data_IF_826501012383
#
_entry.id   IF_826501012383
#
_cell.length_a   1.000
_cell.length_b   1.000
_cell.length_c   1.000
_cell.angle_alpha   90.00
_cell.angle_beta   90.00
_cell.angle_gamma   90.00
#
_symmetry.space_group_name_H-M   'P 1'
#
loop_
_entity.id
_entity.type
_entity.pdbx_description
1 polymer ?
#
# COMPACT_ATOMS: atom_id res chain seq x y z
N UNK A 1 29.31 11.65 19.18
CA UNK A 1 27.85 10.96 18.96
C UNK A 1 26.66 12.39 18.47
N UNK A 2 26.50 12.88 19.02
CA UNK A 2 25.58 14.47 18.77
C UNK A 2 25.46 15.35 17.18
N UNK A 3 26.98 14.98 16.56
CA UNK A 3 26.86 15.22 15.03
C UNK A 3 26.23 14.23 14.45
N UNK A 4 26.89 12.56 14.53
CA UNK A 4 26.37 11.29 13.70
C UNK A 4 24.47 11.43 14.00
N UNK A 5 24.29 11.72 15.00
CA UNK A 5 22.59 11.62 15.42
C UNK A 5 22.21 12.74 14.77
N UNK A 6 22.73 14.56 14.65
CA UNK A 6 22.15 15.31 13.64
C UNK A 6 22.14 15.41 12.58
N UNK A 7 22.90 14.38 12.07
CA UNK A 7 23.02 14.06 10.92
C UNK A 7 21.95 13.01 10.22
N UNK A 8 21.96 12.08 10.78
CA UNK A 8 20.74 11.08 10.70
C UNK A 8 19.50 11.52 10.95
N UNK A 9 19.09 12.44 12.00
CA UNK A 9 17.63 13.07 11.93
C UNK A 9 17.30 14.05 10.64
N UNK A 10 18.71 14.58 10.20
CA UNK A 10 18.98 15.36 9.19
C UNK A 10 18.35 14.47 7.53
N UNK A 11 18.69 13.58 7.37
CA UNK A 11 18.56 12.46 6.38
C UNK A 11 17.19 11.49 6.93
N UNK A 12 16.69 11.67 8.33
CA UNK A 12 15.34 11.08 7.96
C UNK A 12 14.18 11.80 8.02
N UNK A 13 14.28 12.99 8.20
CA UNK A 13 13.20 14.06 8.55
C UNK A 13 12.20 14.08 8.05
N UNK A 14 12.28 14.12 6.91
CA UNK A 14 11.08 14.13 5.84
C UNK A 14 10.39 13.04 5.49
N UNK A 15 10.72 11.80 5.75
CA UNK A 15 10.05 10.86 5.32
C UNK A 15 9.59 10.46 7.04
N UNK A 16 10.07 10.89 7.83
CA UNK A 16 9.41 10.59 9.34
C UNK A 16 7.45 10.36 9.59
N UNK A 17 7.05 11.69 9.51
CA UNK A 17 5.76 11.97 9.04
C UNK A 17 4.93 10.88 8.38
N UNK A 18 5.10 10.20 7.24
CA UNK A 18 4.93 9.40 6.66
C UNK A 18 4.78 8.06 7.48
N UNK A 19 5.96 7.78 8.08
CA UNK A 19 6.23 6.68 9.21
C UNK A 19 5.33 6.91 10.12
N UNK A 20 5.05 7.97 10.95
CA UNK A 20 4.18 8.20 12.18
C UNK A 20 2.77 7.88 11.39
N UNK A 21 2.27 7.98 10.16
CA UNK A 21 1.20 7.78 9.55
C UNK A 21 0.73 6.18 9.79
N UNK A 22 2.03 5.30 9.16
CA UNK A 22 1.48 4.25 9.01
C UNK A 22 1.61 3.25 10.99
N UNK A 23 2.61 4.19 11.27
CA UNK A 23 2.50 3.29 12.84
C UNK A 23 0.90 4.16 13.89
N UNK A 24 0.64 4.80 12.85
CA UNK A 24 -1.20 5.50 13.54
C UNK A 24 -1.80 4.60 13.48
N UNK A 25 -2.14 3.58 12.36
CA UNK A 25 -2.93 2.53 11.54
C UNK A 25 -2.20 0.74 12.69
N UNK A 26 -1.60 1.09 13.76
CA UNK A 26 -1.64 -0.28 14.25
C UNK A 26 -2.06 0.41 15.61
N UNK A 27 -2.88 1.68 16.01
CA UNK A 27 -3.30 2.31 17.27
C UNK A 27 -5.04 1.33 17.29
N UNK A 28 -5.10 0.79 18.00
CA UNK A 28 -6.98 0.19 18.09
C UNK A 28 -7.66 1.54 18.38
N UNK A 29 -9.02 1.17 17.31
CA UNK A 29 -10.12 2.02 16.69
C UNK A 29 -10.69 2.41 18.10
N UNK A 30 -10.99 3.50 18.69
CA UNK A 30 -11.62 3.83 19.94
C UNK A 30 -13.28 3.09 19.15
N UNK A 31 -13.74 3.01 20.80
CA UNK A 31 -15.11 2.57 20.65
C UNK A 31 -16.41 3.52 19.67
N UNK A 32 -15.87 4.37 19.54
CA UNK A 32 -17.02 5.65 19.19
C UNK A 32 -16.51 5.61 17.72
N UNK A 33 -15.65 5.26 17.39
CA UNK A 33 -15.29 4.85 15.74
C UNK A 33 -15.96 3.82 15.05
N UNK A 34 -16.38 2.91 15.64
CA UNK A 34 -17.23 1.71 15.24
C UNK A 34 -18.77 1.97 14.88
N UNK A 35 -19.30 3.15 14.54
CA UNK A 35 -20.21 3.62 14.40
C UNK A 35 -20.45 3.34 12.68
N UNK A 36 -21.80 3.04 11.98
CA UNK A 36 -22.12 2.95 10.91
C UNK A 36 -22.11 4.31 9.80
N UNK A 37 -21.22 5.61 10.40
CA UNK A 37 -21.15 6.45 9.05
C UNK A 37 -19.79 6.68 9.11
N UNK A 38 -18.95 5.78 9.18
CA UNK A 38 -18.11 6.32 8.49
C UNK A 38 -16.58 7.01 9.36
N UNK A 39 -16.78 6.94 10.36
CA UNK A 39 -16.12 8.45 11.80
C UNK A 39 -14.79 8.24 10.91
N UNK A 40 -14.42 9.99 11.34
CA UNK A 40 -12.90 9.91 10.91
C UNK A 40 -12.01 9.34 12.05
N UNK A 41 -10.80 8.58 11.64
CA UNK A 41 -10.02 7.39 12.45
C UNK A 41 -8.89 8.31 13.22
N UNK A 42 -8.17 8.02 13.97
CA UNK A 42 -6.71 8.53 14.37
C UNK A 42 -5.81 8.46 13.20
N UNK A 43 -6.03 7.51 12.45
CA UNK A 43 -4.85 7.82 10.89
C UNK A 43 -5.63 8.67 9.49
N UNK A 44 -6.85 9.14 9.69
CA UNK A 44 -7.09 10.19 9.20
C UNK A 44 -6.86 11.39 9.63
N UNK A 45 -7.23 12.00 10.95
CA UNK A 45 -6.43 13.06 11.38
C UNK A 45 -4.89 13.21 11.03
N UNK A 46 -3.80 12.20 11.35
CA UNK A 46 -2.53 12.06 10.73
C UNK A 46 -2.03 12.47 9.23
N UNK A 47 -3.16 11.56 8.88
CA UNK A 47 -2.80 11.52 7.26
C UNK A 47 -3.36 13.18 6.76
N UNK A 48 -3.91 13.97 7.47
CA UNK A 48 -4.06 15.35 7.26
C UNK A 48 -3.18 16.24 7.43
N UNK A 49 -2.53 15.95 8.80
CA UNK A 49 -1.19 16.89 9.04
C UNK A 49 0.05 16.38 8.31
N UNK A 50 0.14 15.09 7.54
CA UNK A 50 1.32 14.55 6.87
C UNK A 50 0.86 15.32 5.63
N UNK A 51 -0.08 15.20 5.03
CA UNK A 51 -0.35 16.45 3.50
C UNK A 51 0.17 18.14 4.22
N UNK A 52 -0.61 18.31 4.97
CA UNK A 52 -0.25 20.05 5.66
C UNK A 52 1.29 19.94 5.59
N UNK A 53 2.03 18.95 6.39
CA UNK A 53 3.90 18.88 6.69
C UNK A 53 4.39 19.47 5.34
N UNK A 54 3.80 18.10 4.06
CA UNK A 54 3.95 17.96 2.68
C UNK A 54 4.15 19.20 1.70
N UNK A 55 2.50 19.57 1.58
CA UNK A 55 2.57 21.57 1.53
C UNK A 55 3.45 22.72 2.05
N UNK A 56 3.56 22.45 3.08
CA UNK A 56 4.08 23.92 3.61
C UNK A 56 5.90 23.41 3.66
N UNK A 57 5.86 22.48 3.46
CA UNK A 57 7.49 21.70 2.89
C UNK A 57 7.53 22.34 1.35
N UNK A 58 6.97 21.85 1.14
CA UNK A 58 6.88 21.95 -1.05
C UNK A 58 6.85 23.68 -0.91
N UNK A 59 6.10 24.33 -0.18
CA UNK A 59 6.38 25.90 -0.64
C UNK A 59 7.53 26.33 0.07
N UNK A 60 7.74 25.78 0.75
CA UNK A 60 9.49 26.31 2.06
C UNK A 60 10.24 26.56 1.18
N UNK A 61 10.99 25.18 0.46
CA UNK A 61 11.37 24.82 -0.24
C UNK A 61 11.72 24.79 -2.06
N UNK A 62 10.70 25.79 -1.89
CA UNK A 62 10.22 26.17 -3.76
C UNK A 62 10.93 25.22 -4.98
N UNK A 63 10.39 24.15 -4.15
CA UNK A 63 11.00 22.60 -4.82
C UNK A 63 9.71 22.54 -5.98
N UNK A 64 9.85 22.16 -7.68
CA UNK A 64 9.16 22.09 -8.15
C UNK A 64 8.77 20.35 -8.34
N UNK A 65 8.22 19.48 -7.71
CA UNK A 65 8.83 18.13 -7.69
C UNK A 65 7.89 17.30 -8.18
N UNK A 66 7.21 17.70 -9.22
CA UNK A 66 5.70 17.12 -9.81
C UNK A 66 6.25 17.42 -11.18
N UNK A 67 6.38 15.70 -12.10
CA UNK A 67 6.29 16.76 -13.02
C UNK A 67 5.39 16.75 -13.93
N UNK A 68 5.37 16.88 -15.51
CA UNK A 68 4.06 16.70 -16.32
C UNK A 68 2.81 16.07 -15.98
N UNK A 69 3.16 15.09 -16.15
CA UNK A 69 2.89 13.25 -15.63
C UNK A 69 2.39 13.27 -14.66
N UNK A 70 3.12 13.69 -13.34
CA UNK A 70 2.67 13.39 -11.82
C UNK A 70 1.31 14.56 -12.17
N UNK A 71 1.03 15.22 -12.83
CA UNK A 71 0.40 16.61 -12.58
C UNK A 71 -1.02 15.86 -13.27
N UNK A 72 -0.90 15.34 -14.03
CA UNK A 72 -2.15 14.88 -14.88
C UNK A 72 -2.87 13.48 -14.11
N UNK A 73 -1.56 12.48 -13.87
CA UNK A 73 -1.81 11.28 -13.08
C UNK A 73 -3.10 11.75 -11.50
N UNK A 74 -2.52 12.84 -11.04
CA UNK A 74 -3.08 13.13 -9.35
C UNK A 74 -4.26 14.32 -9.42
N UNK A 75 -3.84 15.05 -10.59
CA UNK A 75 -5.05 16.01 -11.41
C UNK A 75 -6.32 15.81 -12.25
N UNK A 76 -6.21 14.61 -12.75
CA UNK A 76 -7.55 13.99 -13.53
C UNK A 76 -8.56 14.11 -12.56
N UNK A 77 -7.65 12.70 -11.82
CA UNK A 77 -9.33 12.26 -10.51
C UNK A 77 -9.53 13.33 -10.11
N UNK A 78 -8.83 14.47 -9.77
CA UNK A 78 -10.01 15.68 -8.49
C UNK A 78 -10.91 16.22 -9.77
N UNK A 79 -10.56 16.19 -11.16
CA UNK A 79 -11.51 16.67 -12.13
C UNK A 79 -13.01 16.09 -11.82
N UNK A 80 -13.21 14.62 -12.17
CA UNK A 80 -13.69 13.42 -12.10
C UNK A 80 -14.71 13.18 -10.99
N UNK A 81 -13.52 13.44 -9.56
CA UNK A 81 -14.23 13.45 -8.05
C UNK A 81 -15.14 14.89 -8.16
N UNK A 82 -15.03 15.77 -8.46
CA UNK A 82 -15.61 17.30 -8.24
C UNK A 82 -16.93 17.36 -9.55
N UNK A 83 -16.59 16.52 -10.71
CA UNK A 83 -17.96 16.41 -11.34
C UNK A 83 -19.14 15.46 -10.84
N UNK A 84 -18.40 14.20 -10.85
CA UNK A 84 -19.42 13.44 -9.15
C UNK A 84 -20.00 13.71 -8.48
N UNK A 85 -19.02 14.78 -7.72
CA UNK A 85 -19.98 15.45 -6.66
C UNK A 85 -21.27 16.32 -6.74
N UNK A 86 -21.02 17.08 -8.17
CA UNK A 86 -22.32 17.95 -7.86
C UNK A 86 -23.73 16.43 -8.69
N UNK A 87 -23.36 15.44 -8.52
CA UNK A 87 -24.51 14.66 -8.83
C UNK A 87 -24.83 14.03 -7.63
N UNK A 88 -24.38 14.53 -6.08
CA UNK A 88 -24.40 13.74 -5.43
C UNK A 88 -25.99 13.82 -4.53
N UNK A 89 -26.58 13.27 -3.71
CA UNK A 89 -27.91 13.32 -3.43
C UNK A 89 -28.33 14.35 -2.20
N UNK A 90 -26.56 14.37 -1.37
CA UNK A 90 -27.29 15.71 -0.62
C UNK A 90 -25.45 16.27 -0.35
N UNK A 91 -25.37 17.69 -0.11
CA UNK A 91 -24.25 18.16 0.09
C UNK A 91 -23.09 17.69 1.22
N UNK A 92 -23.65 16.95 2.24
CA UNK A 92 -22.99 15.98 2.93
C UNK A 92 -22.07 14.85 2.26
N UNK A 93 -23.22 14.17 1.68
CA UNK A 93 -22.41 12.95 1.03
C UNK A 93 -21.20 13.29 -0.14
N UNK A 94 -21.60 14.94 -0.77
CA UNK A 94 -20.47 15.31 -1.78
C UNK A 94 -19.32 15.67 -1.29
N UNK A 95 -19.54 16.21 -0.16
CA UNK A 95 -18.29 16.87 0.91
C UNK A 95 -17.28 15.25 1.35
N UNK A 96 -17.87 14.58 2.11
CA UNK A 96 -17.43 13.41 2.38
C UNK A 96 -17.07 12.30 1.65
N UNK A 97 -17.60 12.30 0.19
CA UNK A 97 -17.10 11.58 -0.83
C UNK A 97 -15.52 12.42 -1.40
N UNK A 98 -15.95 13.70 -1.55
CA UNK A 98 -14.59 14.32 -2.21
C UNK A 98 -13.87 14.43 -1.37
N UNK A 99 -13.75 14.64 -0.50
CA UNK A 99 -12.75 14.79 0.95
C UNK A 99 -11.68 13.58 0.95
N UNK A 100 -12.43 12.24 0.98
CA UNK A 100 -12.23 10.42 1.01
C UNK A 100 -11.55 10.79 -0.43
N UNK A 101 -12.22 10.77 -1.41
CA UNK A 101 -11.48 10.18 -2.55
C UNK A 101 -10.22 10.99 -2.70
N UNK A 102 -10.08 12.64 -2.79
CA UNK A 102 -9.09 13.19 -2.56
C UNK A 102 -7.49 13.28 -1.68
N UNK A 103 -8.19 12.67 -0.25
CA UNK A 103 -7.47 12.33 0.42
C UNK A 103 -6.53 10.83 -0.11
N UNK A 104 -7.07 9.96 -0.61
CA UNK A 104 -6.58 8.69 -0.98
C UNK A 104 -6.02 8.30 -2.47
N UNK A 105 -6.52 8.82 -3.59
CA UNK A 105 -5.98 9.45 -4.64
C UNK A 105 -5.22 10.19 -5.03
N UNK A 106 -5.21 11.69 -4.51
CA UNK A 106 -4.36 12.82 -4.81
C UNK A 106 -3.54 13.15 -3.38
N UNK A 107 -3.96 13.65 -2.48
CA UNK A 107 -3.30 14.39 -1.14
C UNK A 107 -2.12 13.62 -0.94
N UNK A 108 -2.54 11.80 -0.52
CA UNK A 108 -1.48 11.58 0.08
C UNK A 108 -0.66 10.68 -0.71
N UNK A 109 -0.93 10.22 -2.22
CA UNK A 109 0.24 9.66 -3.03
C UNK A 109 0.93 11.45 -3.33
N UNK A 110 0.48 12.03 -3.51
CA UNK A 110 1.14 13.86 -3.41
C UNK A 110 2.08 13.64 -2.18
N UNK A 111 1.64 13.60 -1.11
CA UNK A 111 2.13 13.36 -0.11
C UNK A 111 3.80 12.95 -0.26
N UNK A 112 3.46 11.31 -0.16
CA UNK A 112 4.91 10.55 -0.78
C UNK A 112 5.67 11.09 -1.65
N UNK A 113 4.67 11.10 -2.61
CA UNK A 113 6.18 11.79 -3.98
C UNK A 113 6.85 13.33 -3.43
N UNK A 114 6.23 13.82 -2.75
CA UNK A 114 6.92 15.12 -1.86
C UNK A 114 8.13 14.57 -0.77
N UNK A 115 7.48 13.65 -0.07
CA UNK A 115 8.79 13.75 1.15
C UNK A 115 9.54 12.21 1.18
N UNK A 116 9.10 11.52 0.25
CA UNK A 116 10.47 10.07 -0.41
C UNK A 116 11.49 10.79 -1.09
N UNK A 117 12.28 10.84 -0.80
CA UNK A 117 13.52 11.45 -1.49
C UNK A 117 14.04 10.50 -2.24
N UNK A 118 14.73 9.61 -1.82
CA UNK A 118 15.67 8.89 -2.19
C UNK A 118 15.38 7.26 -1.90
N UNK A 119 15.78 6.29 -2.46
CA UNK A 119 15.84 4.25 -2.21
C UNK A 119 15.89 3.86 -1.24
N UNK A 120 16.66 4.98 0.20
CA UNK A 120 16.75 4.56 1.51
C UNK A 120 15.69 5.08 2.32
N UNK A 121 14.68 6.35 2.26
CA UNK A 121 13.00 6.68 2.57
C UNK A 121 12.53 5.31 1.73
N UNK A 122 12.47 5.34 0.51
CA UNK A 122 11.82 4.25 0.41
C UNK A 122 11.91 2.63 0.81
N UNK A 123 12.48 2.24 0.76
CA UNK A 123 13.10 1.10 2.10
C UNK A 123 12.52 1.40 3.22
N UNK A 124 12.50 2.49 3.85
CA UNK A 124 12.30 2.76 4.94
C UNK A 124 10.84 2.89 5.52
N UNK A 125 10.37 3.03 4.35
CA UNK A 125 8.82 2.96 4.18
C UNK A 125 8.48 1.45 4.05
N UNK A 126 9.06 0.92 3.20
CA UNK A 126 8.95 -0.63 2.57
C UNK A 126 8.87 -1.67 3.98
N UNK A 127 9.66 -1.18 5.19
CA UNK A 127 10.16 -1.46 6.26
C UNK A 127 9.42 -1.08 7.44
N UNK A 128 8.48 0.28 7.19
CA UNK A 128 7.51 0.38 8.49
C UNK A 128 6.08 -0.43 8.36
N UNK A 129 6.23 -0.44 6.55
CA UNK A 129 4.75 -1.77 6.08
C UNK A 129 5.09 -2.85 6.60
N UNK A 130 5.80 -3.31 6.74
CA UNK A 130 6.41 -4.91 7.66
C UNK A 130 6.49 -4.98 9.06
N UNK A 131 7.01 -3.89 9.46
CA UNK A 131 6.77 -3.74 10.93
C UNK A 131 5.36 -3.36 11.49
N UNK A 132 4.24 -3.31 10.55
CA UNK A 132 2.59 -2.76 10.27
C UNK A 132 1.95 -3.74 10.93
N UNK A 133 2.76 -4.88 9.59
CA UNK A 133 2.05 -6.20 9.28
C UNK A 133 2.56 -7.00 10.50
N UNK A 134 3.64 -7.30 11.11
CA UNK A 134 3.63 -7.54 12.02
C UNK A 134 2.89 -7.47 13.05
N UNK A 135 2.81 -6.30 13.67
CA UNK A 135 1.99 -5.84 15.07
C UNK A 135 0.87 -6.42 14.37
N UNK A 136 0.22 -6.00 13.80
CA UNK A 136 -1.25 -6.01 13.09
C UNK A 136 -1.44 -7.88 13.22
N UNK A 137 -0.79 -8.40 12.60
CA UNK A 137 -0.81 -9.98 12.52
C UNK A 137 -0.16 -10.33 14.20
N UNK A 138 0.25 -9.96 14.70
CA UNK A 138 0.70 -11.25 16.20
C UNK A 138 -0.95 -10.46 16.97
N UNK A 139 -1.79 -9.13 17.30
CA UNK A 139 -2.31 -9.02 17.45
C UNK A 139 -3.81 -9.96 17.04
N UNK A 140 -3.62 -10.22 15.30
CA UNK A 140 -4.14 -11.45 14.95
C UNK A 140 -4.56 -12.80 15.23
N UNK A 141 -3.29 -13.08 15.45
CA UNK A 141 -2.63 -14.60 15.85
C UNK A 141 -3.34 -14.64 17.64
N UNK A 142 -3.21 -13.21 18.85
CA UNK A 142 -3.65 -13.23 19.54
C UNK A 142 -5.02 -13.72 20.22
N UNK A 143 -5.95 -12.81 19.22
CA UNK A 143 -7.10 -12.52 18.93
C UNK A 143 -8.12 -14.51 18.38
N UNK A 144 -7.13 -15.09 17.41
CA UNK A 144 -7.50 -16.26 17.18
C UNK A 144 -7.47 -16.87 18.31
N UNK A 145 -6.09 -17.44 19.18
CA UNK A 145 -5.61 -18.06 20.16
C UNK A 145 -6.58 -18.17 21.23
N UNK A 146 -7.55 -16.39 21.38
CA UNK A 146 -8.13 -16.63 22.53
C UNK A 146 -9.69 -16.26 22.83
N UNK A 147 -9.72 -16.52 21.16
CA UNK A 147 -11.51 -16.40 20.73
C UNK A 147 -12.06 -14.71 20.93
N UNK A 148 -10.99 -13.78 20.46
CA UNK A 148 -11.32 -12.46 20.86
C UNK A 148 -11.33 -11.44 19.57
N UNK A 149 -11.34 -12.51 18.91
CA UNK A 149 -11.66 -11.83 17.18
C UNK A 149 -12.57 -11.66 16.61
N UNK A 150 -13.14 -11.54 15.45
CA UNK A 150 -14.57 -11.31 14.68
C UNK A 150 -15.06 -12.73 14.23
N UNK A 151 -16.51 -12.82 14.81
CA UNK A 151 -17.41 -13.51 13.67
C UNK A 151 -18.22 -12.86 12.77
N UNK A 152 -18.35 -13.29 11.24
CA UNK A 152 -18.87 -12.59 10.20
C UNK A 152 -20.15 -13.77 10.28
N UNK A 153 -21.42 -13.89 9.57
CA UNK A 153 -22.16 -14.28 9.72
C UNK A 153 -22.82 -15.33 10.45
N UNK A 154 -22.11 -15.42 11.89
CA UNK A 154 -22.18 -16.75 12.41
C UNK A 154 -21.06 -17.92 12.21
N UNK A 155 -20.04 -17.73 11.74
CA UNK A 155 -19.06 -18.35 11.21
C UNK A 155 -18.23 -18.13 12.48
N UNK A 156 -16.62 -19.13 12.41
CA UNK A 156 -16.09 -18.69 13.10
C UNK A 156 -14.70 -17.68 13.64
N UNK A 157 -14.54 -17.55 14.84
CA UNK A 157 -13.43 -16.39 14.68
C UNK A 157 -12.72 -15.88 13.52
N UNK A 158 -12.55 -15.11 13.08
CA UNK A 158 -11.19 -14.76 12.67
C UNK A 158 -10.45 -13.52 13.61
N UNK A 159 -9.37 -13.55 12.94
CA UNK A 159 -8.33 -12.59 12.92
C UNK A 159 -8.41 -11.40 12.35
N UNK A 160 -8.82 -9.81 13.26
CA UNK A 160 -9.07 -9.03 12.82
C UNK A 160 -8.32 -7.75 13.20
N UNK A 161 -7.13 -8.01 14.29
CA UNK A 161 -6.41 -7.01 14.52
C UNK A 161 -6.86 -5.56 15.11
N UNK A 162 -6.02 -4.63 14.63
CA UNK A 162 -6.69 -3.30 15.64
C UNK A 162 -7.95 -2.46 15.25
N UNK A 163 -8.27 -3.60 13.79
CA UNK A 163 -9.43 -2.92 12.96
C UNK A 163 -10.89 -3.24 13.50
N UNK A 164 -10.97 -4.25 14.17
CA UNK A 164 -12.06 -4.63 14.78
C UNK A 164 -13.21 -5.52 13.71
N UNK A 165 -14.42 -5.52 14.45
CA UNK A 165 -15.12 -6.06 13.31
C UNK A 165 -15.90 -5.55 12.29
N UNK A 166 -15.76 -3.88 12.26
CA UNK A 166 -15.84 -3.07 11.28
C UNK A 166 -14.98 -3.20 10.23
N UNK A 167 -13.84 -3.31 10.12
CA UNK A 167 -12.99 -3.90 9.09
C UNK A 167 -12.52 -5.06 9.13
N UNK A 168 -13.33 -6.41 8.89
CA UNK A 168 -12.85 -7.46 8.81
C UNK A 168 -11.25 -7.49 7.85
N UNK A 169 -11.22 -6.86 7.11
CA UNK A 169 -10.23 -7.24 5.79
C UNK A 169 -9.46 -6.51 6.18
N UNK A 170 -9.58 -5.63 7.20
CA UNK A 170 -8.18 -4.76 7.33
C UNK A 170 -7.13 -5.31 7.65
N UNK A 171 -6.61 -5.80 8.53
CA UNK A 171 -5.83 -6.48 9.09
C UNK A 171 -5.19 -7.65 7.60
N UNK A 172 -5.86 -8.42 6.76
CA UNK A 172 -5.51 -9.03 6.11
C UNK A 172 -4.93 -8.24 4.93
N UNK A 173 -5.33 -7.16 4.35
CA UNK A 173 -4.65 -5.96 3.38
C UNK A 173 -3.14 -5.52 3.76
N UNK A 174 -3.78 -5.07 5.71
CA UNK A 174 -1.59 -4.95 5.67
C UNK A 174 -1.01 -5.81 6.11
N UNK A 175 -1.67 -6.76 6.08
CA UNK A 175 -0.55 -8.61 6.32
C UNK A 175 -0.17 -8.57 5.39
N UNK A 176 -1.02 -8.26 3.64
CA UNK A 176 -0.64 -8.42 2.51
C UNK A 176 0.39 -7.75 1.92
N UNK A 177 -0.02 -6.68 1.89
CA UNK A 177 1.37 -5.29 2.36
C UNK A 177 2.36 -5.85 2.81
N UNK A 178 2.72 -6.38 3.86
CA UNK A 178 3.58 -6.63 4.78
C UNK A 178 4.67 -8.43 4.10
N UNK A 179 3.61 -8.64 3.31
CA UNK A 179 4.51 -10.06 2.48
C UNK A 179 4.87 -9.83 1.44
N UNK A 180 4.42 -8.46 0.80
CA UNK A 180 4.91 -7.94 -0.25
C UNK A 180 6.06 -7.61 -0.71
N UNK A 181 6.05 -6.69 0.34
CA UNK A 181 7.15 -5.84 0.61
C UNK A 181 8.55 -6.42 1.71
N UNK A 182 8.23 -7.50 2.32
CA UNK A 182 9.41 -8.44 2.81
C UNK A 182 9.45 -9.67 1.85
N UNK A 183 8.85 -10.18 0.90
CA UNK A 183 9.41 -10.86 -0.34
C UNK A 183 10.23 -9.80 -1.61
N UNK A 184 9.34 -8.86 -1.47
CA UNK A 184 10.37 -8.07 -2.55
C UNK A 184 11.75 -7.49 -1.70
N UNK A 185 11.97 -7.27 -0.56
CA UNK A 185 13.28 -7.49 0.33
C UNK A 185 13.91 -8.53 0.02
N UNK A 186 13.39 -9.54 0.40
CA UNK A 186 14.40 -10.85 1.01
C UNK A 186 14.59 -11.41 -0.79
N UNK A 187 13.78 -11.17 -2.31
CA UNK A 187 14.62 -11.15 -3.46
C UNK A 187 15.88 -10.30 -3.79
N UNK A 188 15.77 -9.01 -3.18
CA UNK A 188 16.45 -7.86 -3.83
C UNK A 188 17.46 -7.45 -3.04
N UNK A 189 16.67 -7.48 -1.80
CA UNK A 189 17.51 -6.60 -1.00
C UNK A 189 18.91 -6.25 -0.82
N UNK A 190 19.43 -5.20 -0.18
CA UNK A 190 21.09 -4.33 -0.25
C UNK A 190 21.90 -5.51 0.44
N UNK A 191 21.83 -5.76 1.07
CA UNK A 191 22.35 -7.30 2.35
C UNK A 191 21.92 -8.24 2.35
N UNK A 192 22.39 -9.40 2.37
CA UNK A 192 22.46 -10.40 2.93
C UNK A 192 21.46 -10.99 4.07
N UNK A 193 21.71 -9.96 5.04
CA UNK A 193 21.06 -9.81 6.35
C UNK A 193 19.64 -9.03 6.32
N UNK A 194 19.67 -7.80 5.49
CA UNK A 194 18.13 -8.25 4.97
C UNK A 194 17.20 -8.86 4.54
N UNK A 195 17.86 -10.00 3.53
CA UNK A 195 17.33 -10.25 2.71
C UNK A 195 17.10 -11.86 3.27
N UNK A 196 17.74 -11.81 4.47
CA UNK A 196 17.32 -13.16 5.63
C UNK A 196 15.96 -12.37 6.40
N UNK A 197 16.31 -11.55 6.88
CA UNK A 197 14.95 -11.23 8.06
C UNK A 197 14.32 -10.81 7.64
N UNK A 198 14.19 -10.11 5.85
CA UNK A 198 12.97 -9.81 5.51
C UNK A 198 12.03 -11.30 4.86
N UNK A 199 13.09 -12.15 4.63
CA UNK A 199 12.15 -13.77 4.18
C UNK A 199 11.88 -14.93 5.66
N UNK A 200 12.06 -14.09 6.65
CA UNK A 200 11.97 -14.54 8.17
C UNK A 200 10.43 -14.00 8.09
N UNK A 201 10.50 -12.53 7.95
CA UNK A 201 9.11 -11.89 8.37
C UNK A 201 7.96 -12.30 7.63
N UNK A 202 8.25 -11.83 5.91
CA UNK A 202 7.48 -12.94 4.89
C UNK A 202 6.75 -13.96 5.44
N UNK A 203 7.55 -15.05 5.91
CA UNK A 203 7.32 -16.61 6.19
C UNK A 203 5.94 -16.24 7.45
N UNK A 204 7.14 -15.42 8.53
CA UNK A 204 6.00 -15.10 10.15
C UNK A 204 4.82 -15.06 9.53
N UNK A 205 4.20 -13.76 8.27
CA UNK A 205 3.23 -13.48 8.22
C UNK A 205 2.08 -13.77 7.50
N UNK A 206 2.56 -15.52 6.99
CA UNK A 206 1.52 -16.34 6.18
C UNK A 206 0.48 -16.77 7.27
N UNK A 207 1.09 -16.75 8.79
CA UNK A 207 0.01 -17.02 9.67
C UNK A 207 -1.25 -16.36 9.92
N UNK A 208 -0.90 -15.12 10.14
CA UNK A 208 -2.19 -13.79 10.52
C UNK A 208 -2.47 -13.79 8.96
N UNK A 209 -2.02 -13.79 7.75
CA UNK A 209 -3.11 -14.13 6.94
C UNK A 209 -3.96 -15.25 6.76
N UNK A 210 -3.25 -16.45 7.10
CA UNK A 210 -4.20 -18.18 6.91
C UNK A 210 -5.60 -17.27 7.66
N UNK A 211 -5.03 -16.79 8.76
CA UNK A 211 -6.46 -17.07 10.26
C UNK A 211 -7.00 -15.46 9.94
N UNK A 212 -6.69 -14.73 9.08
CA UNK A 212 -7.86 -13.91 8.44
C UNK A 212 -8.88 -14.34 7.79
N UNK A 213 -8.88 -15.63 7.00
CA UNK A 213 -10.17 -16.54 6.30
C UNK A 213 -10.67 -15.19 5.33
N UNK A 214 -9.68 -14.97 4.95
CA UNK A 214 -9.92 -13.68 3.58
C UNK A 214 -9.48 -14.74 2.07
N UNK A 215 -10.27 -14.97 1.60
CA UNK A 215 -10.48 -15.56 0.08
C UNK A 215 -9.83 -14.54 -0.71
N UNK A 216 -10.37 -13.86 -0.72
CA UNK A 216 -9.94 -12.59 -2.01
C UNK A 216 -8.34 -11.95 -1.41
N UNK A 217 -7.64 -11.77 -0.38
CA UNK A 217 -6.45 -11.59 -0.02
C UNK A 217 -5.32 -12.45 0.17
N UNK A 218 -6.09 -14.29 0.25
CA UNK A 218 -4.96 -15.51 0.09
C UNK A 218 -4.92 -15.27 -1.95
N UNK A 219 -5.95 -15.16 -2.23
CA UNK A 219 -5.72 -15.23 -3.76
C UNK A 219 -4.86 -14.00 -4.60
N UNK A 220 -5.23 -12.75 -4.19
CA UNK A 220 -4.21 -12.07 -4.85
C UNK A 220 -2.92 -11.88 -3.90
N UNK A 221 -2.62 -12.30 -2.40
CA UNK A 221 -1.29 -12.43 -2.16
C UNK A 221 0.04 -13.41 -2.96
N UNK A 222 -0.89 -14.89 -2.95
CA UNK A 222 -0.33 -15.65 -3.42
C UNK A 222 0.02 -15.06 -5.11
N UNK A 223 -0.59 -14.85 -5.95
CA UNK A 223 -0.63 -14.17 -7.03
C UNK A 223 0.69 -13.24 -7.64
N UNK A 224 0.71 -12.11 -6.60
CA UNK A 224 1.99 -11.60 -6.49
C UNK A 224 2.90 -12.23 -6.24
N UNK A 225 2.77 -12.79 -5.06
CA UNK A 225 4.12 -13.64 -4.56
C UNK A 225 4.83 -14.52 -5.94
N UNK A 226 3.86 -15.26 -6.49
CA UNK A 226 4.28 -16.21 -7.64
C UNK A 226 4.84 -15.02 -8.61
N UNK A 227 4.61 -13.91 -9.49
CA UNK A 227 4.57 -13.21 -9.82
C UNK A 227 6.02 -12.41 -9.44
N UNK A 228 5.90 -12.04 -8.26
CA UNK A 228 8.09 -11.36 -8.12
C UNK A 228 8.51 -12.55 -8.20
N UNK A 229 8.28 -13.67 -7.38
CA UNK A 229 9.14 -14.93 -7.46
C UNK A 229 9.03 -15.29 -8.87
N UNK A 230 8.39 -15.45 -9.74
CA UNK A 230 8.77 -15.86 -11.12
C UNK A 230 9.81 -14.73 -11.88
N UNK A 231 9.66 -13.53 -11.81
CA UNK A 231 10.70 -12.59 -12.25
C UNK A 231 11.37 -12.46 -11.49
N UNK A 232 12.52 -13.53 -11.02
CA UNK A 232 13.86 -13.48 -10.17
C UNK A 232 14.82 -14.90 -11.20
N UNK A 233 13.56 -15.30 -12.86
CA UNK A 233 14.26 -16.39 -12.89
C UNK A 233 13.74 -17.83 -12.35
N UNK A 234 13.54 -18.37 -13.75
CA UNK A 234 12.63 -19.78 -13.05
C UNK A 234 13.48 -20.95 -12.39
N UNK A 235 14.61 -20.75 -12.63
CA UNK A 235 15.49 -21.70 -11.51
C UNK A 235 15.52 -21.58 -9.98
N UNK A 236 15.69 -19.79 -10.13
CA UNK A 236 15.67 -19.29 -8.46
C UNK A 236 13.97 -19.69 -8.03
N UNK A 237 13.11 -19.15 -8.90
CA UNK A 237 11.59 -19.30 -8.88
C UNK A 237 11.08 -20.66 -8.11
N UNK A 238 11.42 -21.88 -8.65
CA UNK A 238 11.55 -22.98 -8.67
C UNK A 238 11.59 -23.79 -7.33
N UNK A 239 13.49 -23.35 -6.70
CA UNK A 239 13.58 -23.33 -5.22
C UNK A 239 12.65 -22.36 -4.43
N UNK A 240 12.44 -21.43 -4.74
CA UNK A 240 11.76 -20.47 -3.62
C UNK A 240 10.21 -21.03 -3.53
N UNK A 241 9.23 -21.36 -4.44
CA UNK A 241 8.46 -22.33 -4.35
C UNK A 241 8.16 -23.52 -3.85
N UNK A 242 9.55 -24.38 -3.71
CA UNK A 242 9.58 -25.44 -3.11
C UNK A 242 10.09 -25.51 -1.59
N UNK A 243 11.01 -24.49 -1.21
CA UNK A 243 10.98 -24.23 0.61
C UNK A 243 9.63 -23.51 0.75
N UNK A 244 8.87 -22.53 -0.07
CA UNK A 244 8.07 -21.85 0.53
C UNK A 244 7.08 -23.18 0.61
N UNK A 245 6.34 -23.82 -0.46
CA UNK A 245 5.72 -24.71 -0.51
C UNK A 245 5.51 -26.00 0.96
N UNK A 246 7.35 -26.91 1.09
CA UNK A 246 7.45 -27.33 2.23
C UNK A 246 7.32 -26.49 3.60
N UNK A 247 7.55 -25.13 3.73
CA UNK A 247 7.62 -24.44 4.79
C UNK A 247 5.70 -24.16 5.13
N UNK A 248 4.83 -24.07 4.52
CA UNK A 248 3.52 -24.46 4.17
C UNK A 248 3.03 -25.59 4.56
N UNK A 249 3.70 -26.90 4.29
CA UNK A 249 3.01 -28.10 4.64
C UNK A 249 3.62 -27.86 6.25
N UNK A 250 4.66 -27.66 6.71
CA UNK A 250 5.53 -27.95 8.10
C UNK A 250 4.59 -26.80 8.54
N UNK A 251 3.99 -26.20 8.43
CA UNK A 251 2.89 -25.08 9.57
C UNK A 251 1.68 -25.40 9.20
N UNK A 252 0.89 -26.18 8.16
CA UNK A 252 -0.39 -26.84 8.33
C UNK A 252 -0.30 -27.98 9.17
N UNK A 253 0.81 -28.64 8.86
CA UNK A 253 0.91 -30.30 9.18
C UNK A 253 1.27 -30.20 11.00
N UNK A 254 2.33 -29.20 10.96
CA UNK A 254 3.02 -29.21 12.18
C UNK A 254 2.24 -28.41 13.63
N UNK A 255 0.96 -27.62 13.18
CA UNK A 255 0.46 -26.74 14.28
C UNK A 255 -0.85 -27.65 14.23
N UNK A 256 -1.38 -28.23 13.05
CA UNK A 256 -2.91 -28.04 13.59
C UNK A 256 -3.93 -27.60 13.33
N UNK A 257 -3.67 -26.46 13.10
CA UNK A 257 -4.26 -24.92 12.70
C UNK A 257 -5.50 -25.44 11.75
N UNK A 258 -6.51 -25.28 12.20
CA UNK A 258 -7.54 -24.90 11.36
C UNK A 258 -7.48 -25.73 10.57
N UNK A 259 -7.42 -27.08 10.31
CA UNK A 259 -7.39 -28.22 9.47
C UNK A 259 -8.92 -28.37 8.57
N UNK A 260 -9.93 -28.36 9.28
CA UNK A 260 -11.54 -28.27 9.23
C UNK A 260 -11.57 -26.91 8.62
N UNK A 261 -11.36 -26.01 9.26
CA UNK A 261 -11.99 -24.48 7.97
C UNK A 261 -11.07 -24.34 7.34
N UNK A 262 -9.77 -24.53 7.04
CA UNK A 262 -8.76 -24.43 5.94
C UNK A 262 -9.24 -25.68 4.27
N UNK A 263 -9.74 -26.44 4.92
CA UNK A 263 -10.52 -27.40 3.85
C UNK A 263 -12.03 -26.66 3.63
N UNK A 264 -12.72 -26.77 4.40
CA UNK A 264 -13.61 -25.88 3.95
C UNK A 264 -13.72 -24.97 3.13
N UNK A 265 -12.79 -23.95 3.75
CA UNK A 265 -12.49 -22.39 2.53
C UNK A 265 -11.86 -23.04 1.01
N UNK A 266 -11.00 -23.88 1.31
CA UNK A 266 -10.57 -24.20 -0.40
C UNK A 266 -11.30 -24.76 -0.85
N UNK A 267 -12.55 -25.24 -0.58
CA UNK A 267 -13.46 -26.22 -1.04
C UNK A 267 -14.18 -25.57 -1.59
N UNK A 268 -14.86 -24.27 -0.66
CA UNK A 268 -15.27 -23.58 -1.28
C UNK A 268 -15.07 -22.44 -2.09
N UNK A 269 -13.48 -22.28 -2.26
CA UNK A 269 -12.86 -21.38 -3.78
C UNK A 269 -13.09 -22.22 -5.20
N UNK A 270 -13.40 -23.81 -4.90
CA UNK A 270 -13.45 -25.08 -5.79
C UNK A 270 -15.18 -24.84 -6.63
N UNK A 271 -15.53 -24.75 -5.49
CA UNK A 271 -17.15 -24.64 -5.65
C UNK A 271 -17.92 -23.43 -5.62
N UNK A 272 -17.43 -22.14 -5.80
CA UNK A 272 -17.62 -21.02 -6.13
C UNK A 272 -19.20 -21.25 -7.32
N UNK A 273 -18.79 -21.60 -7.99
CA UNK A 273 -20.01 -21.67 -8.93
C UNK A 273 -21.07 -22.42 -9.19
N UNK A 274 -20.97 -23.95 -8.03
CA UNK A 274 -22.02 -24.43 -8.01
C UNK A 274 -22.72 -23.84 -6.60
N UNK A 275 -22.68 -23.67 -5.89
CA UNK A 275 -23.38 -23.03 -4.69
C UNK A 275 -22.80 -21.91 -3.65
N UNK A 276 -22.94 -20.66 -4.54
CA UNK A 276 -22.41 -20.01 -4.21
C UNK A 276 -22.79 -19.63 -2.71
N UNK A 277 -22.08 -18.98 -1.71
CA UNK A 277 -22.51 -18.64 -0.19
C UNK A 277 -23.16 -16.90 -0.80
N UNK A 278 -23.93 -16.74 0.50
CA UNK A 278 -25.00 -15.65 0.57
C UNK A 278 -23.99 -14.51 0.35
N UNK A 279 -22.67 -14.08 0.93
CA UNK A 279 -21.58 -13.00 0.66
C UNK A 279 -20.96 -13.01 -0.75
N UNK A 280 -21.17 -14.63 -1.51
CA UNK A 280 -20.78 -14.16 -3.13
C UNK A 280 -21.87 -13.67 -3.59
N UNK A 281 -23.44 -13.98 -3.44
CA UNK A 281 -24.82 -13.56 -4.08
C UNK A 281 -24.66 -12.39 -3.79
N UNK A 282 -24.84 -12.15 -2.56
CA UNK A 282 -24.70 -10.32 -2.60
C UNK A 282 -23.70 -9.38 -3.27
N UNK A 283 -22.54 -9.85 -3.77
CA UNK A 283 -21.75 -9.29 -4.60
C UNK A 283 -21.74 -9.20 -5.95
N UNK A 284 -22.22 -10.77 -6.58
CA UNK A 284 -23.04 -10.38 -7.61
C UNK A 284 -24.25 -9.73 -7.86
N UNK A 285 -24.84 -9.54 -6.73
CA UNK A 285 -26.38 -8.62 -7.23
C UNK A 285 -25.83 -7.33 -7.60
N UNK A 286 -24.84 -6.86 -6.45
CA UNK A 286 -24.97 -5.54 -6.38
C UNK A 286 -23.86 -5.09 -7.18
N UNK A 287 -22.80 -5.64 -8.07
CA UNK A 287 -22.40 -5.64 -9.30
C UNK A 287 -22.85 -5.74 -10.45
N UNK A 288 -24.05 -6.64 -10.47
CA UNK A 288 -25.20 -5.99 -11.58
C UNK A 288 -25.66 -4.84 -11.45
N UNK A 289 -26.75 -4.70 -9.93
CA UNK A 289 -26.88 -2.97 -10.10
C UNK A 289 -26.30 -2.06 -10.36
N UNK A 290 -24.55 -2.31 -9.94
CA UNK A 290 -23.72 -0.93 -9.91
C UNK A 290 -23.44 -0.59 -11.63
N UNK A 291 -23.58 -1.79 -12.81
CA UNK A 291 -23.75 -2.06 -13.99
C UNK A 291 -24.94 -1.70 -14.48
N UNK A 292 -26.24 -1.87 -13.82
CA UNK A 292 -26.94 -1.06 -14.38
C UNK A 292 -27.38 0.37 -14.10
N UNK A 293 -27.19 0.75 -12.65
CA UNK A 293 -26.70 2.27 -12.90
C UNK A 293 -25.90 2.99 -13.42
N UNK A 294 -24.56 2.53 -14.10
CA UNK A 294 -23.85 2.80 -15.47
C UNK A 294 -24.71 2.84 -16.53
N UNK A 295 -25.30 2.29 -16.97
CA UNK A 295 -26.20 2.02 -18.13
C UNK A 295 -27.19 3.25 -18.21
N UNK A 296 -27.35 3.84 -17.55
CA UNK A 296 -29.00 4.75 -17.28
C UNK A 296 -27.64 5.98 -17.29
N UNK A 297 -26.49 5.63 -16.72
CA UNK A 297 -26.14 7.37 -16.44
C UNK A 297 -24.14 7.09 -16.94
N UNK A 298 -24.37 6.88 -17.86
CA UNK A 298 -22.76 6.04 -18.57
C UNK A 298 -21.36 6.79 -18.14
N UNK A 299 -22.41 8.89 -18.72
CA UNK A 299 -20.63 9.43 -18.61
C UNK A 299 -20.23 10.00 -17.59
N UNK A 300 -21.41 10.12 -16.22
CA UNK A 300 -20.89 10.59 -15.11
C UNK A 300 -21.50 10.04 -13.97
N UNK A 301 -22.15 8.97 -14.31
CA UNK A 301 -22.30 7.90 -12.98
C UNK A 301 -23.73 8.60 -12.52
N UNK A 302 -24.62 7.49 -11.46
CA UNK A 302 -25.34 8.57 -10.32
C UNK A 302 -25.02 9.19 -9.67
N UNK A 303 -23.95 10.26 -9.31
CA UNK A 303 -23.35 11.10 -8.24
C UNK A 303 -22.46 9.97 -7.08
N UNK A 304 -21.46 11.18 -6.31
CA UNK A 304 -20.87 10.49 -5.52
C UNK A 304 -21.71 10.21 -4.38
N UNK A 305 -21.26 9.16 -3.86
CA UNK A 305 -21.95 8.83 -2.69
C UNK A 305 -23.42 7.66 -2.42
N UNK A 306 -23.72 7.78 -3.61
CA UNK A 306 -25.72 7.52 -4.51
C UNK A 306 -25.72 5.98 -4.87
N UNK A 307 -24.23 5.55 -4.70
CA UNK A 307 -24.72 3.88 -4.51
C UNK A 307 -25.88 3.22 -3.77
N UNK A 308 -26.01 3.68 -2.27
CA UNK A 308 -26.63 2.86 -1.23
C UNK A 308 -28.18 3.48 -1.83
N UNK A 309 -28.08 4.64 -2.21
CA UNK A 309 -29.37 5.45 -2.49
C UNK A 309 -29.98 4.59 -3.78
N UNK A 310 -29.81 4.12 -4.63
CA UNK A 310 -29.96 3.13 -6.17
C UNK A 310 -29.62 2.04 -5.84
N UNK A 311 -29.00 1.58 -4.91
CA UNK A 311 -29.11 -0.16 -4.86
C UNK A 311 -30.36 -0.96 -4.75
N UNK A 312 -30.90 -0.49 -3.91
CA UNK A 312 -32.22 -1.35 -3.78
C UNK A 312 -33.13 -1.16 -5.11
N UNK A 313 -33.18 -0.47 -5.82
CA UNK A 313 -33.97 0.05 -6.92
C UNK A 313 -33.55 -1.02 -8.06
N UNK A 314 -32.28 -1.47 -8.11
CA UNK A 314 -31.10 -1.67 -9.29
C UNK A 314 -30.74 -3.31 -8.80
N UNK A 315 -31.22 -3.47 -7.33
CA UNK A 315 -30.82 -4.90 -6.86
C UNK A 315 -31.91 -6.10 -7.30
N UNK A 316 -31.77 -7.08 -7.36
CA UNK A 316 -32.47 -8.24 -7.39
C UNK A 316 -32.67 -8.74 -6.01
N UNK A 317 -33.69 -9.43 -5.91
CA UNK A 317 -34.34 -9.87 -4.72
C UNK A 317 -33.41 -10.83 -4.00
N UNK A 318 -32.39 -11.29 -4.34
CA UNK A 318 -31.20 -12.44 -4.11
C UNK A 318 -30.44 -11.25 -2.89
N UNK A 319 -30.77 -10.02 -3.26
CA UNK A 319 -29.60 -9.30 -2.20
C UNK A 319 -30.17 -9.34 -1.00
N UNK A 320 -29.17 -9.88 0.56
CA UNK A 320 -29.84 -9.54 1.95
C UNK A 320 -29.73 -7.94 2.44
N UNK A 321 -30.50 -8.41 2.92
CA UNK A 321 -30.76 -6.83 4.08
C UNK A 321 -29.42 -6.21 4.57
N UNK A 322 -28.32 -7.08 4.44
CA UNK A 322 -27.25 -6.66 4.79
C UNK A 322 -26.28 -7.63 5.65
N UNK A 323 -24.99 -7.41 5.93
CA UNK A 323 -23.90 -8.38 6.62
C UNK A 323 -24.13 -8.73 8.07
N UNK A 324 -24.20 -9.58 8.89
CA UNK A 324 -24.45 -9.79 9.96
C UNK A 324 -22.75 -10.07 10.39
N UNK A 325 -22.39 -8.91 11.82
CA UNK A 325 -21.14 -9.03 11.92
C UNK A 325 -21.28 -9.02 13.43
N UNK A 326 -20.41 -9.82 14.44
CA UNK A 326 -20.61 -10.13 15.56
C UNK A 326 -18.61 -9.72 16.38
N UNK A 327 -18.69 -8.96 17.03
CA UNK A 327 -17.30 -9.47 17.66
C UNK A 327 -16.79 -10.00 18.88
N UNK A 328 -15.89 -11.14 19.79
CA UNK A 328 -16.17 -11.68 20.72
C UNK A 328 -16.55 -10.09 21.81
N UNK A 329 -17.56 -10.84 22.76
CA UNK A 329 -17.89 -10.12 24.00
C UNK A 329 -18.92 -8.53 23.31
N UNK A 330 -18.88 -8.41 21.97
CA UNK A 330 -19.99 -7.40 21.60
C UNK A 330 -21.54 -7.91 20.86
N UNK A 331 -22.57 -6.70 21.05
CA UNK A 331 -23.65 -7.46 20.47
C UNK A 331 -23.77 -7.87 18.99
N UNK A 332 -24.12 -8.42 18.18
CA UNK A 332 -24.52 -8.94 17.11
C UNK A 332 -24.89 -7.74 16.18
N UNK A 333 -24.26 -7.26 15.36
CA UNK A 333 -24.70 -5.89 14.46
C UNK A 333 -24.86 -6.57 12.72
N UNK A 334 -25.98 -5.91 12.26
CA UNK A 334 -25.82 -5.51 10.86
C UNK A 334 -25.69 -4.71 10.13
N UNK A 335 -24.70 -5.10 9.22
CA UNK A 335 -23.55 -3.92 9.10
C UNK A 335 -24.32 -3.79 6.94
N UNK A 336 -25.03 -2.77 6.89
CA UNK A 336 -25.68 -2.77 5.26
C UNK A 336 -24.61 -2.58 4.50
N UNK A 337 -24.91 -3.11 3.62
CA UNK A 337 -23.97 -3.54 2.13
C UNK A 337 -23.79 -1.93 1.44
N UNK A 338 -23.11 -1.00 1.79
CA UNK A 338 -22.73 0.41 1.21
C UNK A 338 -22.23 0.84 -0.68
N UNK A 339 -21.55 -0.69 -0.33
CA UNK A 339 -20.51 -0.75 -2.16
C UNK A 339 -21.03 -1.65 -1.97
N UNK A 340 -20.26 -1.75 -4.16
CA UNK A 340 -20.51 -3.46 -4.23
C UNK A 340 -18.99 -4.08 -3.91
N UNK A 341 -18.33 -3.14 -3.01
CA UNK A 341 -16.67 -4.07 -2.83
C UNK A 341 -16.05 -4.29 -4.37
N UNK A 342 -16.10 -3.70 -5.24
CA UNK A 342 -15.48 -3.37 -5.95
C UNK A 342 -15.30 -2.38 -6.20
N UNK A 343 -13.91 -1.85 -5.99
CA UNK A 343 -13.95 -0.31 -6.54
C UNK A 343 -13.84 0.30 -8.05
N UNK A 344 -13.77 -0.73 -8.96
CA UNK A 344 -14.07 -0.16 -10.22
C UNK A 344 -15.43 -0.12 -10.68
N UNK A 345 -16.23 -0.88 -10.30
CA UNK A 345 -17.29 -1.02 -10.42
C UNK A 345 -18.29 0.40 -9.50
N UNK A 346 -17.83 0.20 -7.80
CA UNK A 346 -17.83 1.81 -7.87
C UNK A 346 -18.06 3.24 -7.88
N UNK A 347 -16.73 3.12 -8.99
CA UNK A 347 -16.29 4.46 -10.17
C UNK A 347 -16.89 4.34 -11.11
N UNK A 348 -17.33 3.52 -11.42
CA UNK A 348 -18.45 3.64 -12.41
C UNK A 348 -19.75 3.77 -12.67
N UNK A 349 -20.33 3.51 -11.34
CA UNK A 349 -22.04 3.71 -10.85
C UNK A 349 -21.96 5.07 -10.77
N UNK A 350 -20.99 5.57 -9.41
CA UNK A 350 -20.93 6.72 -9.64
C UNK A 350 -20.68 7.76 -9.98
N UNK A 351 -19.33 7.39 -10.72
CA UNK A 351 -19.05 8.78 -11.53
C UNK A 351 -18.43 8.12 -13.05
N UNK A 352 -19.11 6.79 -13.59
CA UNK A 352 -19.50 6.69 -14.91
C UNK A 352 -17.56 6.68 -15.32
N UNK A 353 -18.16 6.40 -16.73
CA UNK A 353 -16.55 6.34 -17.80
C UNK A 353 -15.59 7.97 -17.24
N UNK A 354 -16.38 8.65 -16.75
CA UNK A 354 -15.10 9.93 -16.80
C UNK A 354 -13.96 9.71 -15.66
N UNK A 355 -14.93 8.87 -14.77
CA UNK A 355 -14.29 8.72 -13.39
C UNK A 355 -13.69 7.31 -13.53
N UNK A 356 -14.16 6.55 -13.79
CA UNK A 356 -13.36 5.58 -14.59
C UNK A 356 -11.89 5.42 -15.50
N UNK A 357 -12.00 6.16 -16.56
CA UNK A 357 -10.65 6.80 -17.33
C UNK A 357 -9.89 7.40 -16.67
N UNK A 358 -10.17 8.08 -15.39
CA UNK A 358 -9.64 9.41 -15.09
C UNK A 358 -8.84 8.64 -13.66
N UNK A 359 -9.34 7.72 -12.98
CA UNK A 359 -8.90 7.36 -11.93
C UNK A 359 -8.29 5.95 -11.88
N UNK A 360 -8.77 4.75 -12.62
CA UNK A 360 -8.12 3.40 -12.75
C UNK A 360 -7.56 3.68 -14.20
N UNK A 361 -7.51 4.24 -15.29
CA UNK A 361 -6.73 5.03 -16.38
C UNK A 361 -5.72 5.60 -15.48
N UNK A 362 -5.32 6.43 -14.62
CA UNK A 362 -3.69 6.67 -14.11
C UNK A 362 -3.14 5.95 -13.34
N UNK A 363 -4.03 4.84 -12.52
CA UNK A 363 -3.26 3.71 -12.25
C UNK A 363 -2.86 2.65 -13.05
N UNK A 364 -3.64 2.60 -13.99
CA UNK A 364 -2.77 1.79 -15.19
C UNK A 364 -1.49 2.08 -15.58
N UNK A 365 -1.43 3.02 -15.97
CA UNK A 365 -0.37 4.34 -16.43
C UNK A 365 0.67 4.34 -15.14
N UNK A 366 0.43 4.51 -14.29
CA UNK A 366 1.47 4.05 -13.38
C UNK A 366 2.03 3.47 -12.91
N UNK A 367 1.55 2.01 -12.92
CA UNK A 367 1.60 0.41 -13.47
C UNK A 367 2.36 0.05 -14.72
N UNK A 368 2.06 0.23 -15.51
CA UNK A 368 2.93 0.40 -17.04
C UNK A 368 4.60 0.73 -16.21
N UNK A 369 4.54 2.42 -16.29
CA UNK A 369 5.44 3.05 -16.28
C UNK A 369 6.78 2.30 -15.22
N UNK A 370 5.75 2.12 -14.19
CA UNK A 370 6.19 1.38 -12.82
C UNK A 370 6.98 -0.16 -13.42
N UNK A 371 6.58 -0.88 -14.32
CA UNK A 371 7.30 -1.86 -14.99
C UNK A 371 7.92 -1.95 -16.25
N UNK A 372 7.74 -0.77 -16.69
CA UNK A 372 8.94 -0.19 -17.92
C UNK A 372 10.56 -0.18 -17.14
N UNK A 373 9.98 0.60 -16.26
CA UNK A 373 11.09 0.67 -14.88
C UNK A 373 11.62 -0.14 -14.59
N UNK A 374 10.85 -1.01 -14.18
CA UNK A 374 11.24 -3.07 -13.19
C UNK A 374 12.41 -3.30 -14.53
N UNK A 375 11.56 -3.46 -15.51
CA UNK A 375 12.89 -3.76 -16.79
C UNK A 375 14.40 -3.41 -16.39
N UNK A 376 14.09 -1.86 -16.70
CA UNK A 376 15.26 -1.28 -17.09
C UNK A 376 16.39 -1.37 -15.49
N UNK A 377 15.50 -1.17 -14.08
CA UNK A 377 16.09 -1.40 -13.25
C UNK A 377 16.78 -2.45 -12.79
N UNK A 378 16.41 -4.22 -13.45
CA UNK A 378 16.85 -5.47 -13.81
C UNK A 378 18.07 -5.17 -14.42
N UNK A 379 18.07 -4.53 -15.79
CA UNK A 379 19.26 -4.87 -16.31
C UNK A 379 20.13 -4.37 -15.82
N UNK A 380 19.92 -3.27 -15.10
CA UNK A 380 21.24 -2.03 -14.33
C UNK A 380 21.77 -2.39 -13.07
N UNK A 381 20.87 -3.46 -12.71
CA UNK A 381 21.25 -3.91 -11.26
C UNK A 381 20.66 -2.86 -10.30
N UNK A 382 20.34 -1.85 -10.58
CA UNK A 382 19.68 -0.43 -9.73
C UNK A 382 18.76 -0.15 -9.06
N UNK A 383 18.75 -1.01 -7.50
CA UNK A 383 17.27 -0.48 -6.84
C UNK A 383 16.57 -1.75 -7.26
N UNK A 384 16.80 -3.57 -7.59
CA UNK A 384 15.48 -3.83 -8.15
C UNK A 384 14.60 -4.34 -7.15
N UNK A 385 14.95 -3.70 -5.54
CA UNK A 385 14.53 -4.42 -4.37
C UNK A 385 13.37 -2.84 -4.39
N UNK A 386 13.59 -2.00 -4.56
CA UNK A 386 12.19 -0.86 -4.66
C UNK A 386 11.35 -0.56 -5.55
N UNK A 387 11.87 -1.60 -6.91
CA UNK A 387 11.31 -1.77 -8.12
C UNK A 387 9.73 -2.70 -8.07
N UNK A 388 10.53 -4.03 -7.00
CA UNK A 388 10.18 -5.03 -6.84
C UNK A 388 8.77 -4.66 -5.76
N UNK A 389 9.44 -4.04 -4.91
CA UNK A 389 8.41 -3.17 -3.92
C UNK A 389 7.14 -2.42 -4.46
N UNK A 390 7.32 -1.64 -5.39
CA UNK A 390 6.70 -0.92 -5.76
C UNK A 390 5.31 -1.11 -6.84
N UNK A 391 6.43 -2.03 -7.65
CA UNK A 391 5.15 -2.36 -8.60
C UNK A 391 4.68 -3.92 -7.67
N UNK A 392 5.36 -4.43 -6.67
CA UNK A 392 3.95 -5.60 -6.19
C UNK A 392 3.08 -4.80 -5.01
N UNK A 393 3.57 -3.98 -4.75
CA UNK A 393 2.22 -3.38 -3.54
C UNK A 393 1.06 -2.70 -4.75
N UNK A 394 1.43 -1.73 -5.86
CA UNK A 394 0.93 -1.13 -6.40
C UNK A 394 -0.33 -2.56 -7.64
N UNK A 395 0.10 -3.45 -8.06
CA UNK A 395 -0.14 -4.44 -8.64
C UNK A 395 -1.41 -5.28 -7.76
N UNK A 396 -0.44 -5.59 -6.49
CA UNK A 396 -1.47 -6.06 -5.50
C UNK A 396 -2.86 -5.39 -4.90
N UNK A 397 -2.94 -3.80 -4.62
CA UNK A 397 -3.47 -2.95 -4.52
C UNK A 397 -4.95 -3.30 -5.96
N UNK A 398 -4.20 -3.34 -7.10
CA UNK A 398 -5.28 -2.84 -8.22
C UNK A 398 -5.73 -4.31 -8.22
N UNK A 399 -5.19 -5.39 -7.94
CA UNK A 399 -6.06 -6.83 -7.88
C UNK A 399 -7.10 -6.55 -6.38
N UNK A 400 -6.82 -6.01 -5.43
CA UNK A 400 -7.56 -6.27 -4.30
C UNK A 400 -8.63 -5.52 -5.11
N UNK A 401 -8.64 -4.20 -5.61
CA UNK A 401 -9.98 -3.71 -6.13
C UNK A 401 -11.07 -4.00 -6.46
N UNK A 402 -10.45 -5.40 -6.94
CA UNK A 402 -11.70 -6.29 -7.99
C UNK A 402 -12.37 -6.92 -6.51
N UNK A 403 -12.27 -7.30 -5.37
CA UNK A 403 -13.01 -7.34 -4.22
C UNK A 403 -12.98 -6.78 -3.46
N UNK A 404 -12.65 -5.55 -3.44
CA UNK A 404 -12.81 -4.24 -2.05
C UNK A 404 -12.60 -3.12 -2.69
N UNK A 405 -12.87 -1.74 -1.56
CA UNK A 405 -12.88 -0.47 -2.31
C UNK A 405 -12.07 0.36 -1.21
N UNK A 406 -12.36 1.61 -1.12
CA UNK A 406 -11.76 2.46 -0.03
C UNK A 406 -12.84 3.06 1.21
N UNK A 407 -13.69 2.08 1.70
CA UNK A 407 -14.56 2.18 2.88
C UNK A 407 -13.99 2.03 3.94
N UNK A 408 -13.02 1.21 4.46
CA UNK A 408 -12.83 0.73 5.34
C UNK A 408 -11.49 2.35 6.20
N UNK A 409 -11.18 1.63 7.30
CA UNK A 409 -10.55 2.38 8.57
C UNK A 409 -8.75 2.16 8.01
N UNK A 410 -8.72 0.91 7.05
CA UNK A 410 -7.61 0.69 6.29
C UNK A 410 -7.20 1.69 5.07
N UNK A 411 -8.05 2.27 4.70
CA UNK A 411 -8.18 2.85 3.17
C UNK A 411 -7.11 3.93 3.25
N UNK A 412 -6.66 4.72 4.28
CA UNK A 412 -5.50 5.64 4.43
C UNK A 412 -3.87 5.10 3.64
N UNK A 413 -4.26 3.85 4.35
CA UNK A 413 -2.55 3.27 3.56
C UNK A 413 -2.88 2.87 2.43
N UNK A 414 -3.83 2.84 2.06
CA UNK A 414 -4.26 2.38 0.28
C UNK A 414 -3.75 4.12 -0.30
N UNK A 415 -3.68 4.84 0.52
CA UNK A 415 -3.29 6.07 -0.54
C UNK A 415 -1.99 6.19 -0.17
N UNK A 416 -0.87 5.52 0.34
CA UNK A 416 0.49 5.45 0.71
C UNK A 416 1.05 4.25 0.29
N UNK A 417 0.23 3.14 -0.73
CA UNK A 417 0.86 2.49 -1.26
C UNK A 417 0.40 2.64 -2.77
N UNK A 418 -0.49 3.75 -3.28
CA UNK A 418 -0.82 4.33 -4.35
C UNK A 418 0.69 5.34 -3.98
N UNK A 419 0.77 6.19 -3.58
CA UNK A 419 1.63 7.15 -3.10
C UNK A 419 3.53 6.39 -3.33
N UNK A 420 3.14 5.02 -3.18
CA UNK A 420 4.90 4.50 -3.20
C UNK A 420 5.10 4.28 -4.99
N UNK A 421 4.00 3.60 -5.58
CA UNK A 421 4.01 2.86 -6.42
C UNK A 421 4.13 4.40 -7.45
N UNK A 422 3.67 5.98 -7.54
CA UNK A 422 3.59 6.53 -8.13
C UNK A 422 4.99 7.10 -8.33
N UNK A 423 5.69 7.12 -6.72
CA UNK A 423 6.87 7.75 -6.72
C UNK A 423 8.15 6.81 -7.43
N UNK A 424 7.83 5.47 -7.16
CA UNK A 424 8.65 4.66 -8.46
C UNK A 424 8.06 5.06 -10.18
N UNK A 425 7.29 5.58 -10.48
CA UNK A 425 6.98 5.38 -11.70
C UNK A 425 7.48 6.86 -12.11
N UNK A 426 7.60 8.19 -11.38
CA UNK A 426 7.36 8.88 -11.62
C UNK A 426 8.33 10.17 -11.53
N UNK A 427 9.40 9.76 -10.14
CA UNK A 427 10.17 10.30 -9.77
C UNK A 427 11.93 10.29 -10.71
N UNK A 428 12.21 10.64 -11.25
CA UNK A 428 13.08 11.25 -12.67
C UNK A 428 14.07 11.30 -12.11
N UNK A 429 14.10 13.04 -11.09
CA UNK A 429 15.26 13.18 -11.13
C UNK A 429 15.81 13.13 -9.49
N UNK A 430 15.01 12.29 -8.61
CA UNK A 430 15.81 11.62 -7.75
C UNK A 430 16.60 10.62 -7.62
N UNK A 431 16.21 9.71 -8.00
CA UNK A 431 16.85 8.77 -8.92
C UNK A 431 18.24 8.72 -9.22
N UNK A 432 17.70 9.36 -10.49
CA UNK A 432 19.49 9.94 -11.41
C UNK A 432 20.27 10.44 -10.27
N UNK A 433 19.98 11.68 -9.13
CA UNK A 433 20.99 12.52 -8.97
C UNK A 433 21.61 11.63 -7.99
N UNK A 434 21.29 10.17 -6.81
CA UNK A 434 21.63 9.76 -6.11
C UNK A 434 22.94 8.90 -7.08
N UNK A 435 22.71 8.42 -8.48
CA UNK A 435 23.71 7.40 -9.19
C UNK A 435 25.10 8.60 -9.46
N UNK A 436 24.24 9.98 -10.07
CA UNK A 436 25.43 10.80 -10.16
C UNK A 436 26.73 10.97 -9.17
N UNK A 437 26.26 10.97 -7.70
CA UNK A 437 27.21 11.37 -6.53
C UNK A 437 27.33 10.05 -6.20
N UNK A 438 27.40 8.88 -6.63
CA UNK A 438 27.86 7.62 -6.23
C UNK A 438 28.91 7.24 -7.21
N UNK A 439 28.83 7.77 -8.17
CA UNK A 439 29.86 7.59 -9.35
C UNK A 439 31.13 8.77 -9.43
N UNK A 440 30.48 9.95 -8.85
CA UNK A 440 31.55 10.68 -8.59
C UNK A 440 32.41 10.38 -7.32
N UNK A 441 31.98 10.09 -6.36
CA UNK A 441 32.31 9.20 -5.29
C UNK A 441 32.96 7.84 -5.46
N UNK A 442 32.68 6.95 -6.76
CA UNK A 442 33.83 6.63 -6.63
C UNK A 442 35.23 6.41 -7.58
N UNK A 443 34.90 7.63 -8.24
CA UNK A 443 35.92 8.30 -9.40
C UNK A 443 36.60 9.13 -8.63
N UNK A 444 36.24 9.80 -7.14
CA UNK A 444 37.27 10.11 -6.48
C UNK A 444 37.60 9.38 -5.41
N UNK A 445 38.82 8.02 -6.16
CA UNK A 445 39.29 7.16 -5.17
C UNK A 445 39.80 7.93 -3.77
N UNK A 446 39.72 6.93 -3.01
CA UNK A 446 40.93 7.37 -1.55
C UNK A 446 42.22 8.83 -1.97
N UNK A 447 41.93 9.60 -1.37
CA UNK A 447 42.84 10.31 -1.60
C UNK A 447 43.44 10.07 -0.49
N UNK A 448 44.44 9.31 -1.42
CA UNK A 448 45.89 8.83 -0.38
C UNK A 448 46.60 9.59 0.08
N UNK A 449 46.48 10.02 1.62
CA UNK A 449 47.37 11.33 1.91
C UNK A 449 48.67 10.84 2.44
N UNK A 450 48.98 11.69 0.87
CA UNK A 450 50.84 11.63 0.76
C UNK A 450 51.46 11.98 1.85
N UNK A 451 52.17 11.27 2.84
CA UNK A 451 53.20 11.18 2.77
C UNK A 451 53.86 12.73 3.36
N UNK A 452 53.97 13.86 3.65
CA UNK A 452 54.63 14.97 3.60
C UNK A 452 55.66 14.42 4.66
N UNK A 453 56.68 14.51 3.52
CA UNK A 453 58.06 14.11 3.99
C UNK A 453 59.09 15.31 4.25
N UNK A 454 58.83 16.11 5.59
CA UNK A 454 60.01 17.24 5.93
C UNK A 454 61.37 17.00 5.47
N UNK A 455 61.40 17.13 4.38
CA UNK A 455 63.07 17.39 4.26
C UNK A 455 63.63 18.36 4.92
N UNK A 456 65.17 18.36 4.85
CA UNK A 456 65.97 19.12 6.16
C UNK A 456 66.05 20.26 5.61
N UNK A 457 66.47 21.51 6.23
CA UNK A 457 66.77 22.80 6.38
C UNK A 457 68.16 22.74 5.44
N UNK A 458 68.42 23.86 4.70
CA UNK A 458 69.96 24.09 4.74
C UNK A 458 69.82 25.52 4.11
N UNK A 459 70.46 26.18 5.05
CA UNK A 459 70.92 26.90 4.82
C UNK A 459 71.88 27.44 4.05
N UNK A 460 72.01 28.89 3.63
CA UNK A 460 73.29 29.79 2.71
C UNK A 460 73.17 30.53 1.47
N UNK A 461 73.09 31.66 2.09
CA UNK A 461 74.40 32.48 1.43
C UNK A 461 73.23 33.38 -0.22
N UNK A 462 72.90 34.68 -0.05
CA UNK A 462 73.61 35.77 -0.54
C UNK A 462 74.10 35.98 -1.66
N UNK A 463 73.73 37.05 -1.94
CA UNK A 463 74.70 38.07 -3.39
C UNK A 463 73.99 38.26 -4.66
N UNK A 464 73.49 39.31 -5.20
CA UNK A 464 73.92 39.92 -5.66
C UNK A 464 73.13 40.24 -7.07
N UNK A 465 72.42 41.66 -7.18
CA UNK A 465 72.40 42.44 -8.06
C UNK A 465 71.92 42.55 -9.77
N UNK A 466 71.38 43.46 -9.63
CA UNK A 466 71.24 44.52 -11.09
C UNK A 466 70.56 43.73 -12.57
N UNK A 467 69.32 44.46 -13.06
CA UNK A 467 69.67 45.53 -13.97
C UNK A 467 68.86 45.23 -15.32
N UNK A 468 67.89 45.73 -15.62
CA UNK A 468 67.69 46.44 -16.79
C UNK A 468 66.87 45.10 -17.73
N UNK A 469 65.44 45.59 -18.13
CA UNK A 469 64.80 46.52 -18.67
C UNK A 469 63.14 46.02 -18.96
#
# INVERSE_FOLDING_TARGET
MLRAARRAVRRTGPVVPLLVLVGALGLPLGAGATGTGGGATPADAVSGLVVCFAAVRAVRTRQRPLGRTAFAVLGLPVVAVAVAALGAATPSDAVQGLVRYLQVVVLLPGAVLLLVRDRADFRRMGWGLVGLALWQGAIGVYQYATGTGASYAGEDIRAVGTFGATDVMGMATVVSYGIVCALALALAGPTRRARLTAGCCALALTVPLALSFSRGAWIATALICVVLIASTGLRRAARLFLVGSAAAVVLVGGFGVGTTMLQERLSSITRVTAAPDQSVTDRYTMWAAAVDMWKEHPATGVGLKNFPAYRDSHSSIALSAGSDVAGAGTSYRRQPLLSPHNMYLLVLSEQGLVGLCAIAGGWLALLVCGLRRLVTARRTARGPDCALLACGLLTWQLTDFVYGDIGGPSTVLTGVVLGLGAWWALAQGAVAREDVTREDLVRVGPVREGLVREGPAREGLALGAEARR
#
